data_IF_482165716514
#
_entry.id   IF_482165716514
#
_cell.length_a   1.000
_cell.length_b   1.000
_cell.length_c   1.000
_cell.angle_alpha   90.00
_cell.angle_beta   90.00
_cell.angle_gamma   90.00
#
_symmetry.space_group_name_H-M   'P 1'
#
loop_
_entity.id
_entity.type
_entity.pdbx_description
1 polymer ?
#
# COMPACT_ATOMS: atom_id res chain seq x y z
N UNK A 1 5.97 0.99 -20.87
CA UNK A 1 5.43 1.68 -22.26
C UNK A 1 4.08 2.41 -21.57
N UNK A 2 3.85 3.76 -21.24
CA UNK A 2 2.21 4.41 -21.23
C UNK A 2 1.63 4.10 -23.00
N UNK A 3 0.25 2.90 -22.21
CA UNK A 3 -0.76 2.88 -23.65
C UNK A 3 -1.13 3.73 -24.11
N UNK A 4 -2.02 4.30 -25.62
CA UNK A 4 -2.59 4.73 -26.04
C UNK A 4 -3.52 5.51 -25.29
N UNK A 5 -4.55 3.85 -24.73
CA UNK A 5 -5.59 4.16 -24.19
C UNK A 5 -5.03 5.07 -22.70
N UNK A 6 -4.15 4.72 -21.85
CA UNK A 6 -3.50 5.79 -20.39
C UNK A 6 -3.36 6.83 -21.09
N UNK A 7 -2.89 7.70 -22.00
CA UNK A 7 -2.34 8.81 -22.45
C UNK A 7 -3.84 9.18 -23.22
N UNK A 8 -5.07 8.58 -23.48
CA UNK A 8 -6.12 9.53 -23.83
C UNK A 8 -6.85 9.44 -22.43
N UNK A 9 -6.88 8.18 -21.38
CA UNK A 9 -6.98 8.80 -19.93
C UNK A 9 -7.07 9.99 -19.49
N UNK A 10 -5.77 10.17 -19.55
CA UNK A 10 -5.09 11.50 -18.91
C UNK A 10 -5.47 13.17 -19.49
N UNK A 11 -5.59 12.78 -20.40
CA UNK A 11 -5.77 14.02 -21.30
C UNK A 11 -7.67 14.48 -21.19
N UNK A 12 -8.05 13.42 -21.20
CA UNK A 12 -9.50 13.49 -21.03
C UNK A 12 -9.60 13.84 -19.47
N UNK A 13 -8.81 13.21 -18.20
CA UNK A 13 -9.36 13.70 -17.30
C UNK A 13 -8.46 15.21 -16.52
N UNK A 14 -7.77 15.73 -17.68
CA UNK A 14 -7.23 16.97 -17.89
C UNK A 14 -8.44 18.06 -18.50
N UNK A 15 -9.17 17.45 -19.36
CA UNK A 15 -10.00 17.94 -20.03
C UNK A 15 -11.39 18.13 -18.62
N UNK A 16 -11.51 17.03 -17.89
CA UNK A 16 -12.17 17.01 -16.95
C UNK A 16 -13.54 16.47 -17.72
N UNK A 17 -13.52 15.46 -18.58
CA UNK A 17 -14.51 14.79 -19.26
C UNK A 17 -14.92 13.61 -18.15
N UNK A 18 -16.44 13.65 -17.66
CA UNK A 18 -16.89 12.75 -17.45
C UNK A 18 -16.72 11.49 -17.35
N UNK A 19 -16.32 11.15 -19.08
CA UNK A 19 -15.96 10.05 -19.49
C UNK A 19 -15.48 9.55 -18.96
N UNK A 20 -13.85 10.27 -19.11
CA UNK A 20 -12.44 9.79 -18.59
C UNK A 20 -12.09 9.91 -17.21
N UNK A 21 -13.37 10.39 -16.36
CA UNK A 21 -13.69 10.18 -14.86
C UNK A 21 -14.34 8.67 -14.67
N UNK A 22 -15.58 8.31 -15.44
CA UNK A 22 -15.76 6.91 -15.13
C UNK A 22 -14.85 6.10 -15.08
N UNK A 23 -13.97 5.97 -16.22
CA UNK A 23 -13.12 5.03 -16.93
C UNK A 23 -11.74 5.25 -16.38
N UNK A 24 -11.88 6.36 -15.10
CA UNK A 24 -10.53 6.38 -14.16
C UNK A 24 -11.01 5.62 -13.26
N UNK A 25 -11.90 5.50 -12.74
CA UNK A 25 -12.90 4.67 -12.10
C UNK A 25 -12.86 3.44 -12.05
N UNK A 26 -13.30 3.04 -12.76
CA UNK A 26 -13.66 1.45 -13.80
C UNK A 26 -12.15 0.53 -13.90
N UNK A 27 -11.22 1.36 -14.23
CA UNK A 27 -9.71 1.00 -14.33
C UNK A 27 -9.28 0.92 -13.12
N UNK A 28 -9.22 1.55 -12.63
CA UNK A 28 -8.00 1.87 -11.19
C UNK A 28 -9.08 1.50 -9.72
N UNK A 29 -10.46 1.91 -9.84
CA UNK A 29 -10.56 2.00 -8.63
C UNK A 29 -10.83 0.14 -7.71
N UNK A 30 -10.42 -0.60 -8.31
CA UNK A 30 -9.90 -2.33 -7.74
C UNK A 30 -8.74 -1.95 -7.23
N UNK A 31 -7.97 -1.00 -7.80
CA UNK A 31 -6.84 -1.50 -7.29
C UNK A 31 -6.28 -0.14 -6.01
N UNK A 32 -6.93 0.79 -6.04
CA UNK A 32 -7.16 1.87 -4.80
C UNK A 32 -8.02 0.91 -3.77
N UNK A 33 -9.15 -0.12 -3.59
CA UNK A 33 -9.89 -0.02 -2.68
C UNK A 33 -8.70 -1.18 -1.96
N UNK A 34 -8.39 -1.78 -2.86
CA UNK A 34 -7.74 -2.74 -2.33
C UNK A 34 -6.17 -2.59 -1.69
N UNK A 35 -5.81 -1.55 -1.97
CA UNK A 35 -4.47 -0.50 -1.30
C UNK A 35 -5.14 -0.02 0.30
N UNK A 36 -6.46 0.63 0.18
CA UNK A 36 -7.11 1.66 1.28
C UNK A 36 -7.46 0.29 2.13
N UNK A 37 -8.81 -0.32 1.57
CA UNK A 37 -9.20 -1.46 2.74
C UNK A 37 -8.07 -2.46 3.73
N UNK A 38 -6.85 -2.89 3.13
CA UNK A 38 -5.41 -3.41 3.91
C UNK A 38 -5.31 -2.36 5.23
N UNK A 39 -5.58 -0.94 4.34
CA UNK A 39 -4.83 -0.13 6.12
C UNK A 39 -5.73 0.55 6.64
N UNK A 40 -6.95 0.69 6.61
CA UNK A 40 -7.83 1.04 7.36
C UNK A 40 -8.88 0.28 8.00
N UNK A 41 -8.99 0.47 9.29
CA UNK A 41 -9.67 -0.48 10.34
C UNK A 41 -11.07 -0.61 9.68
N UNK A 42 -12.08 -0.03 9.05
CA UNK A 42 -12.92 -0.81 8.59
C UNK A 42 -13.37 -0.69 7.00
N UNK A 43 -14.43 -1.09 6.21
CA UNK A 43 -14.55 -0.90 5.10
C UNK A 43 -15.61 0.23 4.78
N UNK A 44 -16.08 0.80 6.07
CA UNK A 44 -17.04 2.09 5.52
C UNK A 44 -15.49 2.66 6.04
N UNK A 45 -14.64 2.95 6.60
CA UNK A 45 -13.50 3.97 6.60
C UNK A 45 -12.88 4.07 5.48
N UNK A 46 -12.57 2.60 4.43
CA UNK A 46 -11.98 2.30 3.62
C UNK A 46 -12.93 2.94 2.11
N UNK A 47 -14.32 3.46 2.28
CA UNK A 47 -15.19 3.32 0.96
C UNK A 47 -15.20 5.20 1.22
N UNK A 48 -15.04 6.10 2.28
CA UNK A 48 -14.69 7.42 2.93
C UNK A 48 -13.42 7.57 2.00
N UNK A 49 -12.37 7.32 2.73
CA UNK A 49 -11.14 7.57 1.70
C UNK A 49 -11.29 7.38 0.25
N UNK A 50 -11.32 6.27 -0.03
CA UNK A 50 -11.37 5.67 -1.45
C UNK A 50 -12.56 6.80 -2.52
N UNK A 51 -13.16 7.35 -2.12
CA UNK A 51 -14.19 8.62 -2.62
C UNK A 51 -13.04 9.72 -2.68
N UNK A 52 -12.57 9.98 -1.58
CA UNK A 52 -11.47 11.39 -1.38
C UNK A 52 -10.39 11.12 -2.54
N UNK A 53 -9.64 9.53 -2.61
CA UNK A 53 -8.35 9.55 -3.69
C UNK A 53 -8.78 9.63 -4.90
N UNK A 54 -10.42 9.33 -5.48
CA UNK A 54 -10.62 9.50 -6.60
C UNK A 54 -11.14 11.16 -7.30
N UNK A 55 -11.76 11.98 -6.05
CA UNK A 55 -11.74 13.38 -5.76
C UNK A 55 -10.63 14.27 -6.19
N UNK A 56 -8.74 13.49 -5.56
CA UNK A 56 -7.81 14.51 -5.34
C UNK A 56 -6.95 13.85 -6.90
N UNK A 57 -7.42 12.91 -7.35
CA UNK A 57 -6.73 12.63 -8.53
C UNK A 57 -7.54 13.21 -9.57
N UNK A 58 -8.81 13.82 -9.69
CA UNK A 58 -9.48 14.86 -10.18
C UNK A 58 -8.57 16.03 -10.50
N UNK A 59 -8.82 16.51 -9.10
CA UNK A 59 -8.09 17.63 -8.69
C UNK A 59 -6.65 18.42 -8.79
N UNK A 60 -5.73 17.11 -8.78
CA UNK A 60 -4.25 17.26 -8.91
C UNK A 60 -3.88 16.51 -10.34
N UNK A 61 -4.48 16.38 -11.26
CA UNK A 61 -4.56 15.18 -12.76
C UNK A 61 -3.25 16.38 -13.68
N UNK A 62 -3.67 17.41 -13.12
CA UNK A 62 -2.29 18.25 -13.59
C UNK A 62 -0.74 18.66 -13.22
N UNK A 63 -0.97 17.47 -11.87
CA UNK A 63 -0.03 18.03 -11.47
C UNK A 63 1.23 16.26 -11.37
N UNK A 64 0.41 15.24 -12.42
CA UNK A 64 1.02 14.26 -12.87
C UNK A 64 1.75 14.26 -14.19
N UNK A 65 3.30 13.70 -13.38
CA UNK A 65 4.30 13.70 -14.14
C UNK A 65 4.71 12.17 -14.73
N UNK A 66 4.74 11.70 -16.18
CA UNK A 66 5.01 10.38 -16.53
C UNK A 66 6.96 9.89 -16.44
N UNK A 67 7.86 11.28 -16.27
CA UNK A 67 8.96 10.63 -15.81
C UNK A 67 8.81 10.53 -14.65
N UNK A 68 8.39 10.83 -13.69
CA UNK A 68 8.51 10.41 -12.46
C UNK A 68 8.35 8.78 -12.01
N UNK A 69 7.11 8.80 -12.51
CA UNK A 69 6.55 7.50 -12.21
C UNK A 69 5.27 7.09 -13.17
N UNK A 70 4.75 5.70 -13.52
CA UNK A 70 3.91 5.55 -13.95
C UNK A 70 2.30 6.07 -13.70
N UNK A 71 1.08 5.79 -14.26
CA UNK A 71 0.07 6.76 -13.66
C UNK A 71 -0.78 5.83 -12.25
N UNK A 72 -0.04 4.78 -12.47
CA UNK A 72 -0.76 3.79 -12.05
C UNK A 72 -0.18 4.21 -10.63
N UNK A 73 1.63 4.38 -10.60
CA UNK A 73 2.35 4.92 -9.25
C UNK A 73 1.91 5.45 -8.35
N UNK A 74 1.66 6.89 -9.31
CA UNK A 74 1.08 8.23 -9.17
C UNK A 74 -0.21 8.27 -8.28
N UNK A 75 -0.99 7.61 -8.52
CA UNK A 75 -2.47 7.19 -8.06
C UNK A 75 -2.28 6.43 -7.05
N UNK A 76 -1.05 5.54 -6.94
CA UNK A 76 -1.07 4.79 -5.47
C UNK A 76 -0.26 5.71 -3.89
N UNK A 77 0.47 6.53 -4.86
CA UNK A 77 0.73 7.97 -3.86
C UNK A 77 -0.52 8.77 -3.34
N UNK A 78 -1.18 8.77 -4.07
CA UNK A 78 -2.18 10.11 -3.37
C UNK A 78 -3.20 8.58 -2.43
N UNK A 79 -3.51 7.42 -2.46
CA UNK A 79 -4.32 6.86 -2.18
C UNK A 79 -3.65 6.31 -0.47
N UNK A 80 -2.01 5.85 -0.57
CA UNK A 80 -1.33 6.07 0.74
C UNK A 80 -1.48 7.36 1.35
N UNK A 81 -1.28 8.90 0.78
CA UNK A 81 -1.10 9.94 1.48
C UNK A 81 -2.55 10.09 2.31
N UNK A 82 -3.62 9.54 1.84
CA UNK A 82 -4.94 9.89 1.53
C UNK A 82 -5.08 8.66 3.45
N UNK A 83 -4.57 7.60 3.15
CA UNK A 83 -4.75 6.64 3.49
C UNK A 83 -4.09 7.22 5.60
N UNK A 84 -3.08 7.46 5.22
CA UNK A 84 -2.03 7.78 6.29
C UNK A 84 -2.61 9.58 7.00
N UNK A 85 -3.51 10.30 6.42
CA UNK A 85 -3.67 11.25 6.89
C UNK A 85 -5.10 10.83 7.69
N UNK A 86 -5.74 9.84 7.36
CA UNK A 86 -7.02 9.76 7.84
C UNK A 86 -6.65 8.79 9.08
N UNK A 87 -5.57 7.83 9.04
CA UNK A 87 -5.17 7.08 10.46
C UNK A 87 -4.86 8.20 11.78
N UNK A 88 -3.96 9.42 10.62
CA UNK A 88 -3.44 10.32 11.87
C UNK A 88 -4.20 11.14 12.80
N UNK A 89 -5.65 11.28 11.76
CA UNK A 89 -6.89 12.43 12.30
C UNK A 89 -7.62 11.43 13.57
N UNK A 90 -7.58 9.85 12.79
CA UNK A 90 -8.34 9.32 13.86
C UNK A 90 -7.81 8.87 15.02
N UNK A 91 -6.92 9.40 15.50
CA UNK A 91 -5.91 8.25 16.38
C UNK A 91 -6.90 7.40 17.75
N UNK A 92 -7.81 6.35 17.30
CA UNK A 92 -7.84 5.63 18.07
C UNK A 92 -6.15 4.93 18.52
N UNK A 93 -6.14 4.11 19.64
CA UNK A 93 -5.20 3.88 20.32
C UNK A 93 -5.31 2.58 19.74
N UNK A 94 -4.22 1.93 18.59
CA UNK A 94 -4.13 0.92 18.45
C UNK A 94 -3.05 0.44 19.33
N UNK A 95 -3.14 -0.59 19.95
CA UNK A 95 -2.12 -1.43 20.22
C UNK A 95 -0.88 -2.16 18.82
N UNK A 96 -0.17 -1.60 18.41
CA UNK A 96 1.22 -2.42 17.45
C UNK A 96 1.70 -3.62 18.23
N UNK A 97 2.23 -3.99 17.51
CA UNK A 97 4.03 -5.35 17.89
C UNK A 97 4.84 -4.66 17.83
N UNK A 98 5.66 -4.44 19.17
CA UNK A 98 6.61 -3.85 19.24
C UNK A 98 7.55 -5.39 19.55
N UNK A 99 8.78 -5.08 18.95
CA UNK A 99 9.90 -6.44 19.26
C UNK A 99 10.96 -5.84 19.95
N UNK A 100 10.47 -5.68 20.99
CA UNK A 100 10.91 -5.18 22.27
C UNK A 100 12.07 -6.04 22.88
N UNK A 101 12.39 -7.26 22.57
CA UNK A 101 13.68 -8.18 22.73
C UNK A 101 14.37 -8.44 21.78
N UNK A 102 13.93 -7.77 20.57
CA UNK A 102 14.87 -8.17 18.98
C UNK A 102 14.85 -9.27 18.00
N UNK A 103 14.00 -10.30 18.88
CA UNK A 103 13.70 -11.50 18.34
C UNK A 103 13.71 -11.86 16.94
N UNK A 104 12.68 -10.77 16.46
CA UNK A 104 12.49 -10.68 15.11
C UNK A 104 13.46 -10.35 14.05
N UNK A 105 14.79 -9.43 14.59
CA UNK A 105 15.74 -9.59 14.03
C UNK A 105 16.82 -10.56 13.67
N UNK A 106 16.75 -11.80 14.60
CA UNK A 106 17.44 -12.94 14.86
C UNK A 106 16.68 -13.92 14.02
N UNK A 107 15.76 -13.71 13.01
CA UNK A 107 15.32 -14.58 11.85
C UNK A 107 16.02 -14.61 10.90
N UNK A 108 16.95 -15.52 10.10
CA UNK A 108 17.30 -15.63 8.73
C UNK A 108 16.25 -14.89 7.70
N UNK A 109 16.87 -14.78 6.82
CA UNK A 109 16.22 -14.74 5.28
C UNK A 109 15.28 -15.70 4.65
N UNK A 110 15.93 -16.86 4.75
CA UNK A 110 15.51 -18.18 4.56
C UNK A 110 13.89 -18.45 5.35
N UNK A 111 14.04 -18.46 6.46
CA UNK A 111 13.14 -18.50 7.25
C UNK A 111 11.88 -17.31 7.21
N UNK A 112 12.28 -16.36 6.77
CA UNK A 112 11.64 -14.78 6.01
C UNK A 112 10.79 -15.56 4.54
N UNK A 113 11.68 -16.10 3.99
CA UNK A 113 11.24 -16.61 2.48
C UNK A 113 10.18 -17.71 2.75
N UNK A 114 10.55 -18.81 3.38
CA UNK A 114 9.43 -19.58 3.76
C UNK A 114 8.75 -19.50 4.05
N UNK A 115 8.42 -18.37 5.44
CA UNK A 115 6.75 -17.63 5.51
C UNK A 115 6.22 -17.23 4.75
N UNK A 116 6.71 -16.21 3.91
CA UNK A 116 6.11 -15.24 2.96
C UNK A 116 6.32 -15.58 1.64
N UNK A 117 7.27 -16.23 0.88
CA UNK A 117 7.35 -16.35 -0.47
C UNK A 117 6.49 -16.97 -1.08
N UNK A 118 5.64 -18.34 -0.76
CA UNK A 118 4.35 -19.10 -1.24
C UNK A 118 3.72 -19.54 -0.30
N UNK A 119 3.15 -18.54 0.59
CA UNK A 119 1.90 -18.83 1.69
C UNK A 119 1.07 -19.67 1.02
N UNK A 120 0.60 -21.15 1.77
CA UNK A 120 -0.51 -21.98 1.80
C UNK A 120 -2.04 -21.15 1.88
N UNK A 121 -3.24 -21.58 1.82
CA UNK A 121 -4.46 -20.76 2.31
C UNK A 121 -4.51 -20.77 3.54
N UNK A 122 -3.81 -21.74 4.74
CA UNK A 122 -3.28 -21.33 6.35
C UNK A 122 -2.79 -20.04 6.74
N UNK A 123 -1.49 -20.05 5.98
CA UNK A 123 -0.69 -18.97 5.99
C UNK A 123 -0.84 -17.59 5.38
N UNK A 124 -1.62 -17.62 3.98
CA UNK A 124 -2.50 -16.44 3.72
C UNK A 124 -3.35 -16.05 4.80
N UNK A 125 -3.97 -17.02 5.61
CA UNK A 125 -5.53 -16.04 6.93
C UNK A 125 -4.05 -15.70 7.68
N UNK A 126 -3.26 -16.02 7.89
CA UNK A 126 -2.23 -15.48 9.72
C UNK A 126 -1.81 -14.31 9.03
N UNK A 127 -0.75 -14.48 7.90
CA UNK A 127 -0.49 -13.23 7.38
C UNK A 127 -1.41 -11.71 7.35
N UNK A 128 -3.17 -12.36 6.71
CA UNK A 128 -3.67 -10.66 6.60
C UNK A 128 -4.18 -10.45 8.41
N UNK A 129 -4.03 -11.80 9.34
CA UNK A 129 -4.59 -11.33 11.17
C UNK A 129 -2.81 -10.42 11.48
N UNK A 130 -2.30 -11.29 10.94
CA UNK A 130 -0.74 -10.03 11.78
C UNK A 130 -0.59 -9.35 10.92
N UNK A 131 -0.58 -9.13 9.99
CA UNK A 131 -0.92 -7.58 9.08
C UNK A 131 -1.18 -6.32 10.17
N UNK A 132 -2.86 -7.16 10.46
CA UNK A 132 -3.19 -5.87 11.19
C UNK A 132 -2.64 -5.32 13.04
N UNK A 133 -1.61 -6.10 13.41
CA UNK A 133 -0.39 -6.01 14.52
C UNK A 133 0.59 -4.76 13.96
N UNK A 134 0.63 -4.60 12.73
CA UNK A 134 2.06 -3.69 12.30
C UNK A 134 1.46 -2.20 12.09
N UNK A 135 1.97 -1.00 12.47
CA UNK A 135 1.75 0.08 12.40
C UNK A 135 1.83 0.72 10.65
N UNK A 136 0.59 1.18 10.90
CA UNK A 136 0.04 1.69 9.26
C UNK A 136 0.98 1.53 8.28
N UNK A 137 1.74 2.10 8.14
CA UNK A 137 3.31 2.71 7.50
C UNK A 137 4.25 1.33 6.92
N UNK A 138 4.76 0.75 8.35
CA UNK A 138 4.97 -1.06 8.06
C UNK A 138 4.32 -2.12 6.98
N UNK A 139 2.44 -1.67 7.50
CA UNK A 139 1.33 -2.73 6.32
C UNK A 139 1.63 -1.93 5.47
N UNK A 140 1.74 -0.73 5.12
CA UNK A 140 1.55 -0.55 3.75
C UNK A 140 2.54 -0.85 2.90
N UNK A 141 3.83 -1.24 3.88
CA UNK A 141 5.43 -1.76 2.68
C UNK A 141 5.03 -2.61 2.43
N UNK A 142 4.63 -3.70 3.16
CA UNK A 142 4.11 -5.33 2.67
C UNK A 142 3.13 -5.35 1.53
N UNK A 143 1.87 -4.54 2.00
CA UNK A 143 1.22 -4.23 0.77
C UNK A 143 1.95 -3.94 -0.58
N UNK A 144 2.21 -2.88 -0.74
CA UNK A 144 2.42 -2.44 -1.74
C UNK A 144 3.44 -3.80 -2.43
N UNK A 145 4.65 -4.00 -1.89
CA UNK A 145 5.52 -4.85 -1.89
C UNK A 145 4.91 -6.72 -2.68
N UNK A 146 4.33 -7.07 -1.95
CA UNK A 146 3.79 -8.77 -1.79
C UNK A 146 2.60 -8.66 -2.62
N UNK A 147 1.58 -7.42 -2.37
CA UNK A 147 0.19 -8.06 -3.25
C UNK A 147 0.14 -6.33 -4.51
N UNK A 148 0.73 -5.15 -4.58
CA UNK A 148 0.87 -4.65 -5.72
C UNK A 148 2.06 -4.83 -6.44
N UNK A 149 2.88 -5.59 -6.09
CA UNK A 149 4.25 -6.05 -6.58
C UNK A 149 4.99 -4.85 -7.52
N UNK A 150 4.94 -3.91 -6.68
CA UNK A 150 5.50 -2.57 -6.84
C UNK A 150 7.10 -2.75 -6.24
N UNK A 151 7.43 -2.12 -7.72
CA UNK A 151 9.17 -2.26 -7.42
C UNK A 151 9.47 -1.30 -6.13
N UNK A 152 11.19 -1.37 -5.25
CA UNK A 152 11.50 -0.59 -4.26
C UNK A 152 11.69 1.16 -4.76
N UNK A 153 11.71 1.35 -5.76
CA UNK A 153 11.60 2.64 -6.50
C UNK A 153 10.45 2.71 -6.68
N UNK A 154 9.47 2.69 -6.77
CA UNK A 154 8.40 3.00 -7.16
C UNK A 154 7.89 3.18 -5.68
N UNK A 155 8.16 2.38 -4.32
CA UNK A 155 7.47 2.57 -3.26
C UNK A 155 8.06 3.58 -2.22
N UNK A 156 9.14 3.75 -2.93
CA UNK A 156 10.18 5.42 -2.22
C UNK A 156 9.56 6.18 -2.91
N UNK A 157 8.64 6.13 -4.01
CA UNK A 157 7.84 7.61 -4.72
C UNK A 157 6.40 7.52 -3.72
N UNK A 158 5.64 6.38 -3.53
CA UNK A 158 4.73 6.77 -2.71
C UNK A 158 4.73 7.51 -1.92
N UNK A 159 6.17 7.07 -0.66
CA UNK A 159 6.30 7.03 0.82
C UNK A 159 7.21 8.27 1.00
N UNK A 160 7.83 9.17 -0.15
CA UNK A 160 8.44 10.07 -0.44
C UNK A 160 9.81 9.96 0.21
N UNK A 161 10.48 8.57 0.45
CA UNK A 161 11.55 8.04 0.78
C UNK A 161 12.63 7.53 0.25
N UNK A 162 13.84 7.70 0.36
CA UNK A 162 15.49 7.01 -0.45
C UNK A 162 14.85 5.65 -0.37
N UNK A 163 14.75 5.27 -1.96
CA UNK A 163 15.27 3.45 -2.17
C UNK A 163 15.74 2.94 -1.03
N UNK A 164 17.11 3.21 -0.30
CA UNK A 164 17.97 2.33 0.46
C UNK A 164 16.97 2.13 1.65
N UNK A 165 16.41 3.79 2.24
CA UNK A 165 15.62 3.57 3.28
C UNK A 165 14.39 2.15 3.16
N UNK A 166 13.78 2.30 2.52
CA UNK A 166 12.31 0.93 1.95
C UNK A 166 13.15 -0.29 1.59
N UNK A 167 14.24 -0.19 0.95
CA UNK A 167 15.13 -2.12 1.27
C UNK A 167 15.19 -1.92 2.67
N UNK A 168 15.97 -1.16 3.29
CA UNK A 168 16.32 -1.78 5.15
C UNK A 168 14.80 -2.09 6.09
N UNK A 169 13.52 -0.51 5.73
CA UNK A 169 12.17 -0.97 6.21
C UNK A 169 11.72 -1.79 6.11
N UNK A 170 11.59 -2.53 4.99
CA UNK A 170 11.15 -4.03 4.11
C UNK A 170 11.90 -4.73 5.06
N UNK A 171 13.12 -4.76 4.64
CA UNK A 171 13.82 -6.47 5.49
C UNK A 171 13.61 -6.24 6.77
N UNK A 172 13.02 -5.05 7.65
CA UNK A 172 13.14 -5.60 8.73
C UNK A 172 11.26 -5.97 9.17
N UNK A 173 10.38 -5.06 8.58
CA UNK A 173 9.10 -5.57 8.68
C UNK A 173 9.08 -6.80 7.98
N UNK A 174 9.42 -7.69 7.21
CA UNK A 174 9.36 -8.64 6.97
C UNK A 174 9.31 -9.55 7.77
N UNK A 175 10.86 -9.15 8.79
CA UNK A 175 11.34 -10.38 9.83
C UNK A 175 10.31 -10.40 11.11
N UNK A 176 9.53 -8.64 11.15
CA UNK A 176 8.71 -8.17 12.37
C UNK A 176 7.51 -9.28 12.32
N UNK A 177 7.15 -9.25 10.63
CA UNK A 177 5.51 -9.76 10.44
C UNK A 177 5.58 -11.24 10.75
N UNK A 178 7.12 -11.98 10.08
CA UNK A 178 7.30 -13.59 9.95
C UNK A 178 7.10 -14.00 11.87
N UNK A 179 7.86 -13.18 12.87
CA UNK A 179 7.83 -13.27 14.20
C UNK A 179 6.28 -13.25 14.79
N UNK A 180 5.10 -12.19 14.47
CA UNK A 180 4.09 -12.05 14.66
C UNK A 180 3.32 -13.16 14.58
N UNK A 181 3.65 -13.73 13.20
CA UNK A 181 2.96 -15.06 12.77
C UNK A 181 3.16 -16.39 13.76
N UNK A 182 4.42 -16.01 13.61
CA UNK A 182 4.56 -17.06 14.82
C UNK A 182 4.12 -17.50 15.86
N UNK A 183 3.84 -15.90 16.78
CA UNK A 183 2.96 -15.96 17.65
C UNK A 183 1.66 -16.44 17.67
N UNK A 184 1.15 -16.51 16.83
CA UNK A 184 -0.28 -16.22 16.33
C UNK A 184 -0.61 -17.88 16.24
N UNK A 185 0.42 -18.85 15.44
CA UNK A 185 0.22 -20.23 15.53
C UNK A 185 0.56 -20.84 16.76
N UNK A 186 1.07 -20.43 18.07
CA UNK A 186 1.79 -20.80 19.55
C UNK A 186 0.34 -20.61 20.40
#
# INVERSE_FOLDING_TARGET
MVTEIEINLIEGLKEQSPKAQQMMVERYGRHVFSQVVRLLPSVEDAEEVYQDVFLKVFLNINMYNEEKASFKTWVSRIAYNESITWLRHKRQQMIYFEDEDGEAERLSEAEVEATLGHPNPETAQLIRAALKHLPPEERSLITMFYYEEMSVKDIAYVTDSPPNTIGSKLFRTRKKLCKIIQMLQS
#
